data_IF_586823027698
#
_entry.id   IF_586823027698
#
_cell.length_a   1.000
_cell.length_b   1.000
_cell.length_c   1.000
_cell.angle_alpha   90.00
_cell.angle_beta   90.00
_cell.angle_gamma   90.00
#
_symmetry.space_group_name_H-M   'P 1'
#
loop_
_entity.id
_entity.type
_entity.pdbx_description
1 polymer ?
#
# COMPACT_ATOMS: atom_id res chain seq x y z
N UNK A 1 -12.44 11.81 0.58
CA UNK A 1 -12.77 11.54 -0.64
C UNK A 1 -11.79 11.34 -1.70
N UNK A 2 -11.79 10.31 -2.56
CA UNK A 2 -10.68 10.49 -3.51
C UNK A 2 -10.85 11.24 -4.42
N UNK A 3 -9.87 11.58 -4.58
CA UNK A 3 -9.70 13.06 -6.09
C UNK A 3 -9.57 12.43 -7.51
N UNK A 4 -8.87 10.98 -7.58
CA UNK A 4 -8.52 9.72 -8.61
C UNK A 4 -8.39 8.70 -8.27
N UNK A 5 -9.66 7.85 -8.81
CA UNK A 5 -10.16 6.27 -8.95
C UNK A 5 -8.77 5.30 -9.33
N UNK A 6 -8.45 4.82 -8.35
CA UNK A 6 -7.13 3.54 -8.27
C UNK A 6 -7.49 2.64 -9.52
N UNK A 7 -6.56 2.29 -10.87
CA UNK A 7 -7.48 1.45 -12.21
C UNK A 7 -5.53 0.82 -11.67
N UNK A 8 -6.37 -0.47 -12.17
CA UNK A 8 -5.11 -1.24 -12.63
C UNK A 8 -4.48 -0.66 -13.69
N UNK A 9 -2.60 -0.64 -13.58
CA UNK A 9 -1.91 -0.94 -14.80
C UNK A 9 -2.45 -1.28 -15.64
N UNK A 10 -1.64 -0.29 -17.09
CA UNK A 10 -1.94 -1.47 -18.65
C UNK A 10 -0.92 -2.73 -18.52
N UNK A 11 0.19 -2.80 -17.89
CA UNK A 11 1.06 -3.93 -17.29
C UNK A 11 0.50 -4.64 -16.88
N UNK A 12 -0.46 -4.69 -15.87
CA UNK A 12 -1.23 -6.10 -15.46
C UNK A 12 -2.56 -6.50 -16.27
N UNK A 13 -3.09 -5.50 -17.25
CA UNK A 13 -4.15 -6.00 -18.08
C UNK A 13 -3.51 -6.50 -19.08
N UNK A 14 -2.10 -6.26 -19.73
CA UNK A 14 -1.94 -7.26 -20.73
C UNK A 14 -1.03 -8.67 -20.27
N UNK A 15 -0.33 -8.44 -19.21
CA UNK A 15 -0.13 -10.17 -18.36
C UNK A 15 -1.50 -10.63 -18.34
N UNK A 16 -2.69 -10.62 -17.65
CA UNK A 16 -3.48 -10.98 -17.94
C UNK A 16 -4.07 -11.19 -18.64
N UNK A 17 -3.90 -10.85 -19.86
CA UNK A 17 -4.37 -11.18 -20.88
C UNK A 17 -3.67 -12.60 -21.64
N UNK A 18 -2.50 -12.10 -21.83
CA UNK A 18 -1.54 -12.89 -21.71
C UNK A 18 -1.64 -14.30 -21.19
N UNK A 19 -1.59 -14.21 -20.37
CA UNK A 19 -1.69 -15.72 -18.93
C UNK A 19 -3.04 -16.57 -19.26
N UNK A 20 -3.98 -15.70 -19.77
CA UNK A 20 -5.18 -16.61 -19.85
C UNK A 20 -5.41 -17.27 -21.39
N UNK A 21 -4.00 -16.75 -22.50
CA UNK A 21 -4.16 -17.29 -23.55
C UNK A 21 -2.74 -17.93 -23.98
N UNK A 22 -1.88 -17.98 -23.12
CA UNK A 22 -0.43 -19.03 -23.40
C UNK A 22 -0.28 -19.28 -21.98
N UNK A 23 1.05 -20.53 -21.67
CA UNK A 23 1.71 -20.25 -20.34
C UNK A 23 2.65 -19.27 -20.47
N UNK A 24 3.00 -18.26 -19.86
CA UNK A 24 3.66 -17.03 -19.42
C UNK A 24 4.81 -18.23 -18.84
N UNK A 25 6.42 -17.45 -19.25
CA UNK A 25 7.43 -17.83 -18.29
C UNK A 25 7.00 -17.42 -17.12
N UNK A 26 8.16 -18.35 -16.09
CA UNK A 26 8.24 -17.73 -14.36
C UNK A 26 8.53 -16.93 -14.03
N UNK A 27 9.03 -16.07 -15.04
CA UNK A 27 9.78 -14.80 -14.81
C UNK A 27 8.63 -13.77 -14.76
N UNK A 28 8.48 -13.89 -16.00
CA UNK A 28 6.42 -12.93 -16.25
C UNK A 28 5.37 -13.21 -15.31
N UNK A 29 5.12 -14.55 -14.72
CA UNK A 29 4.44 -15.07 -13.95
C UNK A 29 5.03 -14.08 -12.26
N UNK A 30 6.05 -14.56 -11.92
CA UNK A 30 6.36 -13.57 -10.70
C UNK A 30 6.13 -11.96 -10.70
N UNK A 31 6.73 -12.00 -12.06
CA UNK A 31 5.93 -10.24 -11.68
C UNK A 31 4.33 -9.62 -11.49
N UNK A 32 3.94 -10.77 -12.72
CA UNK A 32 1.97 -10.50 -12.43
C UNK A 32 1.71 -10.49 -11.28
N UNK A 33 2.61 -11.57 -10.68
CA UNK A 33 2.08 -11.94 -9.10
C UNK A 33 2.48 -10.98 -8.37
N UNK A 34 3.27 -10.60 -8.10
CA UNK A 34 3.81 -9.11 -7.93
C UNK A 34 3.13 -7.57 -7.51
N UNK A 35 3.02 -7.23 -9.52
CA UNK A 35 1.94 -6.20 -9.44
C UNK A 35 0.82 -6.49 -9.16
N UNK A 36 0.00 -7.23 -9.50
CA UNK A 36 -1.39 -7.67 -8.99
C UNK A 36 -1.21 -7.36 -6.88
N UNK A 37 -0.41 -7.96 -6.48
CA UNK A 37 -0.61 -7.91 -5.15
C UNK A 37 -0.03 -6.41 -4.48
N UNK A 38 0.71 -5.93 -5.57
CA UNK A 38 0.44 -4.38 -5.44
C UNK A 38 -0.92 -3.41 -4.88
N UNK A 39 -0.79 -3.42 -6.54
CA UNK A 39 -2.42 -3.21 -6.74
C UNK A 39 -3.39 -3.61 -5.41
N UNK A 40 -3.40 -4.79 -5.49
CA UNK A 40 -4.79 -5.06 -3.95
C UNK A 40 -4.43 -4.40 -2.64
N UNK A 41 -3.54 -4.40 -2.33
CA UNK A 41 -2.66 -3.39 -1.62
C UNK A 41 -3.34 -2.48 -1.12
N UNK A 42 -2.68 -1.36 -2.09
CA UNK A 42 -3.15 -0.13 -2.27
C UNK A 42 -4.75 -0.03 -2.53
N UNK A 43 -5.03 -0.95 -3.42
CA UNK A 43 -6.85 -0.92 -2.96
C UNK A 43 -7.16 -1.12 -1.34
N UNK A 44 -6.76 -2.09 -1.19
CA UNK A 44 -7.11 -2.29 0.73
C UNK A 44 -6.89 -1.15 1.14
N UNK A 45 -5.92 -0.10 1.07
CA UNK A 45 -5.13 1.25 1.91
C UNK A 45 -6.44 2.33 1.61
N UNK A 46 -7.12 2.46 0.13
CA UNK A 46 -7.66 3.02 -0.35
C UNK A 46 -9.00 2.99 0.54
N UNK A 47 -9.84 1.47 0.80
CA UNK A 47 -11.01 1.24 1.75
C UNK A 47 -10.88 1.22 3.24
N UNK A 48 -9.53 1.71 3.29
CA UNK A 48 -9.08 1.52 4.91
C UNK A 48 -8.98 3.35 5.28
N UNK A 49 -8.91 3.85 4.29
CA UNK A 49 -8.94 5.68 4.47
C UNK A 49 -10.13 6.01 3.96
N UNK A 50 -11.06 5.54 3.65
CA UNK A 50 -11.87 5.82 3.02
C UNK A 50 -13.35 5.95 4.66
N UNK A 51 -12.99 5.11 5.38
CA UNK A 51 -13.72 4.63 7.17
C UNK A 51 -13.03 5.85 8.12
N UNK A 52 -12.23 6.67 7.31
CA UNK A 52 -11.68 7.77 8.51
C UNK A 52 -12.94 8.61 8.26
N UNK A 53 -13.11 9.08 9.13
CA UNK A 53 -14.02 10.43 9.89
C UNK A 53 -13.76 11.53 9.66
N UNK A 54 -12.21 11.98 9.49
CA UNK A 54 -12.31 13.09 9.36
C UNK A 54 -12.40 13.53 7.80
N UNK A 55 -11.94 14.76 7.69
CA UNK A 55 -12.63 15.99 6.92
C UNK A 55 -11.16 15.58 6.06
N UNK A 56 -10.69 14.79 5.12
CA UNK A 56 -9.24 14.72 4.31
C UNK A 56 -9.46 14.30 2.61
N UNK A 57 -8.69 14.45 1.99
CA UNK A 57 -8.61 14.45 0.90
C UNK A 57 -7.69 13.65 0.01
N UNK A 58 -7.70 12.33 -0.65
CA UNK A 58 -7.15 11.71 -1.04
C UNK A 58 -6.35 11.79 -2.52
N UNK A 59 -5.51 12.11 -2.60
CA UNK A 59 -4.62 12.09 -4.05
C UNK A 59 -3.72 10.99 -4.00
N UNK A 60 -4.41 9.77 -4.91
CA UNK A 60 -3.74 8.54 -5.28
C UNK A 60 -2.92 8.49 -6.79
N UNK A 61 -2.03 7.58 -6.86
CA UNK A 61 -1.21 7.87 -8.03
C UNK A 61 -0.24 8.90 -8.80
N UNK A 62 0.29 10.07 -7.84
CA UNK A 62 1.12 11.06 -7.91
C UNK A 62 2.65 10.64 -8.54
N UNK A 63 2.66 10.56 -9.94
CA UNK A 63 3.54 10.72 -10.55
C UNK A 63 4.30 11.93 -11.04
N UNK A 64 5.25 12.51 -10.10
CA UNK A 64 6.11 13.58 -9.61
C UNK A 64 7.42 13.74 -10.27
N UNK A 65 7.94 14.61 -11.33
CA UNK A 65 8.77 15.40 -11.76
C UNK A 65 9.75 16.39 -11.25
N UNK A 66 10.69 16.19 -11.17
CA UNK A 66 12.01 17.26 -10.13
C UNK A 66 12.90 17.29 -11.33
N UNK A 67 13.95 17.99 -11.34
CA UNK A 67 15.46 18.44 -11.86
C UNK A 67 16.06 16.90 -11.49
N UNK A 68 15.80 15.99 -10.58
CA UNK A 68 16.68 14.55 -10.11
C UNK A 68 16.03 13.87 -10.05
N UNK A 69 15.00 13.69 -11.37
CA UNK A 69 14.20 12.48 -11.54
C UNK A 69 12.60 12.32 -11.42
N UNK A 70 12.28 11.10 -11.86
CA UNK A 70 10.43 11.38 -11.68
C UNK A 70 11.03 9.75 -10.34
N UNK A 71 9.59 10.49 -9.68
CA UNK A 71 9.26 9.55 -8.34
C UNK A 71 7.48 9.31 -8.08
N UNK A 72 7.20 8.42 -7.45
CA UNK A 72 5.88 8.12 -6.82
C UNK A 72 5.33 8.03 -5.85
N UNK A 73 4.13 9.15 -5.65
CA UNK A 73 4.01 8.84 -4.90
C UNK A 73 2.44 7.56 -4.26
N UNK A 74 2.07 6.78 -3.47
CA UNK A 74 1.02 5.72 -3.16
C UNK A 74 -0.70 6.57 -3.30
N UNK A 75 0.17 7.31 -2.08
CA UNK A 75 -1.29 7.71 -1.48
C UNK A 75 -0.62 8.87 -0.47
N UNK A 76 -1.17 10.66 -1.13
CA UNK A 76 -1.33 11.16 -0.23
C UNK A 76 -2.54 11.87 0.31
N UNK A 77 -2.40 12.73 1.43
CA UNK A 77 -3.69 12.17 2.27
C UNK A 77 -3.41 13.79 2.76
N UNK A 78 -4.27 15.04 2.20
CA UNK A 78 -4.58 16.42 2.71
C UNK A 78 -5.20 16.54 3.37
N UNK A 79 -4.92 16.79 4.68
CA UNK A 79 -5.53 17.22 6.29
C UNK A 79 -5.69 19.00 6.15
N UNK A 80 -5.92 19.39 7.47
CA UNK A 80 -6.40 21.09 7.52
C UNK A 80 -4.74 21.11 7.86
N UNK A 81 -4.01 20.35 8.47
CA UNK A 81 -2.88 20.46 8.90
C UNK A 81 -2.31 19.24 9.78
N UNK A 82 -1.31 18.40 9.68
CA UNK A 82 -0.46 18.61 8.39
C UNK A 82 -0.58 17.29 7.53
N UNK A 83 -0.09 17.25 5.96
CA UNK A 83 -0.13 16.19 5.10
C UNK A 83 0.72 15.29 5.08
N UNK A 84 -0.22 13.90 4.57
CA UNK A 84 0.40 12.51 5.05
C UNK A 84 0.64 12.24 3.84
N UNK A 85 1.63 11.36 3.58
CA UNK A 85 2.83 10.73 2.46
C UNK A 85 2.51 9.35 2.88
N UNK A 86 2.03 8.35 2.28
CA UNK A 86 1.87 6.88 2.10
C UNK A 86 2.85 6.41 0.96
N UNK A 87 3.47 5.22 1.73
CA UNK A 87 3.92 4.42 0.90
C UNK A 87 3.47 2.66 1.10
N UNK A 88 2.77 2.13 0.29
CA UNK A 88 1.65 0.82 0.89
C UNK A 88 2.57 0.03 0.12
N UNK A 89 2.82 -0.99 0.77
CA UNK A 89 3.64 -1.98 1.23
C UNK A 89 2.67 -3.62 1.32
N UNK A 90 2.51 -4.49 0.30
CA UNK A 90 1.51 -5.18 0.83
C UNK A 90 2.64 -7.17 0.81
N UNK A 91 3.13 -7.60 1.93
CA UNK A 91 3.98 -8.39 2.83
C UNK A 91 2.91 -9.55 2.85
N UNK A 92 3.41 -10.58 2.26
CA UNK A 92 2.55 -11.88 2.69
C UNK A 92 3.27 -12.62 4.12
N UNK A 93 2.80 -12.84 5.27
CA UNK A 93 3.28 -13.56 6.47
C UNK A 93 2.82 -12.95 7.44
N UNK A 94 3.44 -13.51 8.88
CA UNK A 94 3.20 -12.88 9.84
C UNK A 94 4.47 -12.15 10.46
N UNK A 95 3.88 -10.42 10.68
CA UNK A 95 5.01 -9.21 11.07
C UNK A 95 4.26 -8.81 12.19
N UNK A 96 5.51 -8.80 13.48
CA UNK A 96 5.41 -7.85 14.63
C UNK A 96 6.01 -6.55 14.39
N UNK A 97 5.19 -5.65 15.21
CA UNK A 97 5.76 -4.34 15.00
C UNK A 97 6.47 -3.57 16.25
N UNK A 98 7.71 -3.21 16.60
CA UNK A 98 8.41 -3.08 17.46
C UNK A 98 9.41 -1.72 17.05
N UNK A 99 9.28 -1.16 18.15
CA UNK A 99 10.53 0.71 17.66
C UNK A 99 10.32 1.17 16.06
N UNK A 100 9.07 1.21 15.76
CA UNK A 100 8.89 1.86 14.37
C UNK A 100 8.77 0.94 13.39
N UNK A 101 9.35 -0.22 13.11
CA UNK A 101 9.31 -1.34 12.34
C UNK A 101 8.70 -2.46 12.37
N UNK A 102 8.22 -3.17 11.38
CA UNK A 102 7.86 -4.60 10.83
C UNK A 102 9.24 -5.38 10.80
N UNK A 103 8.70 -6.62 11.66
CA UNK A 103 9.70 -7.70 11.73
C UNK A 103 8.65 -8.89 11.08
N UNK A 104 9.45 -9.78 10.24
CA UNK A 104 9.05 -11.13 9.69
C UNK A 104 8.87 -12.27 11.23
N UNK A 105 7.78 -12.59 11.58
CA UNK A 105 8.23 -13.91 11.78
C UNK A 105 8.34 -14.96 11.34
N UNK A 106 9.12 -15.68 12.07
CA UNK A 106 9.46 -16.93 11.09
C UNK A 106 8.78 -18.10 12.11
N UNK A 107 8.12 -18.90 11.06
CA UNK A 107 7.12 -19.96 11.43
C UNK A 107 7.08 -20.68 13.02
N UNK A 108 8.60 -20.33 14.03
CA UNK A 108 8.43 -21.12 15.89
C UNK A 108 8.55 -20.03 16.40
N UNK A 109 8.27 -19.01 16.04
CA UNK A 109 8.35 -17.58 16.74
C UNK A 109 7.22 -17.46 17.64
N UNK A 110 7.08 -17.51 19.29
CA UNK A 110 5.74 -16.70 19.85
C UNK A 110 5.74 -15.15 19.68
N UNK A 111 4.86 -14.96 18.83
CA UNK A 111 4.61 -13.38 19.33
C UNK A 111 4.50 -12.95 20.67
N UNK A 112 5.15 -11.88 21.24
CA UNK A 112 5.34 -11.29 22.33
C UNK A 112 3.84 -10.61 22.52
N UNK A 113 2.74 -10.93 23.18
CA UNK A 113 1.90 -10.28 23.48
C UNK A 113 2.15 -8.92 24.17
N UNK A 114 2.62 -7.89 23.21
CA UNK A 114 2.78 -6.31 23.78
C UNK A 114 1.29 -6.13 24.32
N UNK A 115 0.79 -5.70 25.32
CA UNK A 115 -0.56 -4.78 25.63
C UNK A 115 -0.80 -4.12 24.71
N UNK A 116 -2.27 -4.11 24.02
CA UNK A 116 -2.32 -3.38 22.87
C UNK A 116 -2.63 -1.70 23.46
N UNK A 117 -1.85 -1.37 24.87
CA UNK A 117 -2.32 0.14 24.68
C UNK A 117 -1.67 1.27 24.43
N UNK A 118 -0.84 1.32 23.53
CA UNK A 118 -0.25 2.57 22.77
C UNK A 118 -0.69 2.93 21.55
N UNK A 119 -1.78 2.86 21.73
CA UNK A 119 -2.71 3.79 20.68
C UNK A 119 -1.95 5.09 20.44
N UNK A 120 -1.26 4.81 19.40
CA UNK A 120 -0.06 6.12 19.12
C UNK A 120 -1.03 7.46 19.16
N UNK A 121 -1.10 8.23 19.82
CA UNK A 121 -1.98 9.45 20.03
C UNK A 121 -1.88 10.36 18.66
N UNK A 122 -1.16 10.37 17.45
CA UNK A 122 -1.12 11.06 16.30
C UNK A 122 -2.11 10.26 15.47
N UNK A 123 -2.81 9.43 15.54
CA UNK A 123 -3.97 9.03 14.73
C UNK A 123 -5.55 8.97 15.50
N UNK A 124 -5.73 9.62 16.80
CA UNK A 124 -6.45 10.10 17.38
C UNK A 124 -7.32 11.77 17.32
N UNK A 125 -6.45 12.33 17.60
CA UNK A 125 -6.72 13.59 17.19
C UNK A 125 -6.93 14.13 15.40
N UNK A 126 -7.93 14.43 14.71
CA UNK A 126 -7.93 15.17 13.50
C UNK A 126 -8.43 16.16 14.56
#
# INVERSE_FOLDING_TARGET
MSFKDRNESDEIKILRFLNSRMKLAEKDKIRFRNLVKGFEGEVMFDSLTEKLQCPSYNLNDLLLETKNGKFQLDTVMITQDPVYLFEVKNYDGDFYFEGDRFYALKRNTKIPCTNSNEANPYFASC
#
